data_IF_338066848447
#
_entry.id   IF_338066848447
#
_cell.length_a   1.000
_cell.length_b   1.000
_cell.length_c   1.000
_cell.angle_alpha   90.00
_cell.angle_beta   90.00
_cell.angle_gamma   90.00
#
_symmetry.space_group_name_H-M   'P 1'
#
loop_
_entity.id
_entity.type
_entity.pdbx_description
1 polymer ?
#
# COMPACT_ATOMS: atom_id res chain seq x y z
N UNK A 1 -18.72 -46.03 20.87
CA UNK A 1 -18.16 -44.86 21.83
C UNK A 1 -17.16 -44.34 20.46
N UNK A 2 -17.83 -43.30 19.86
CA UNK A 2 -17.22 -42.24 18.64
C UNK A 2 -16.51 -41.70 19.08
N UNK A 3 -15.12 -41.47 18.77
CA UNK A 3 -14.07 -40.76 19.32
C UNK A 3 -14.05 -39.15 18.43
N UNK A 4 -14.26 -38.10 18.69
CA UNK A 4 -13.79 -36.79 18.28
C UNK A 4 -12.93 -36.52 17.19
N UNK A 5 -13.05 -36.12 16.56
CA UNK A 5 -12.10 -35.79 15.59
C UNK A 5 -12.12 -34.08 15.40
N UNK A 6 -11.43 -33.43 16.36
CA UNK A 6 -10.70 -31.97 16.52
C UNK A 6 -9.95 -31.78 14.97
N UNK A 7 -10.92 -30.60 14.43
CA UNK A 7 -9.79 -30.48 13.11
C UNK A 7 -8.76 -28.90 13.76
N UNK A 8 -7.47 -29.38 13.77
CA UNK A 8 -6.45 -28.29 14.16
C UNK A 8 -6.04 -27.77 13.01
N UNK A 9 -6.24 -26.37 12.67
CA UNK A 9 -6.44 -25.32 11.45
C UNK A 9 -4.65 -25.20 11.66
N UNK A 10 -3.57 -25.70 10.76
CA UNK A 10 -2.50 -25.04 11.17
C UNK A 10 -2.05 -23.71 10.23
N UNK A 11 -1.51 -23.52 11.54
CA UNK A 11 -1.33 -21.86 11.03
C UNK A 11 0.26 -21.86 10.82
N UNK A 12 0.37 -21.78 9.35
CA UNK A 12 1.72 -21.79 8.32
C UNK A 12 2.23 -20.35 9.12
N UNK A 13 3.14 -20.13 9.88
CA UNK A 13 4.21 -19.15 9.67
C UNK A 13 4.92 -18.92 8.72
N UNK A 14 5.09 -18.06 8.17
CA UNK A 14 5.89 -18.30 6.78
C UNK A 14 7.31 -17.59 7.21
N UNK A 15 8.18 -17.89 7.46
CA UNK A 15 9.64 -17.45 8.16
C UNK A 15 10.59 -17.22 6.85
N UNK A 16 9.95 -15.95 6.44
CA UNK A 16 10.70 -15.18 6.07
C UNK A 16 12.50 -15.25 5.75
N UNK A 17 13.38 -16.04 4.42
CA UNK A 17 14.76 -16.66 5.03
C UNK A 17 15.37 -15.42 4.34
N UNK A 18 16.02 -14.29 4.63
CA UNK A 18 17.18 -13.52 4.12
C UNK A 18 18.33 -14.32 4.05
N UNK A 19 18.78 -14.46 3.11
CA UNK A 19 20.37 -14.74 3.15
C UNK A 19 21.04 -13.86 2.24
N UNK A 20 22.20 -13.05 3.44
CA UNK A 20 22.78 -12.40 3.45
C UNK A 20 24.44 -12.35 2.85
N UNK A 21 24.20 -12.23 1.52
CA UNK A 21 25.73 -12.17 0.93
C UNK A 21 26.11 -11.07 0.40
N UNK A 22 27.53 -10.00 0.78
CA UNK A 22 28.33 -9.17 0.51
C UNK A 22 27.82 -7.84 -0.67
N UNK A 23 27.59 -7.16 -0.52
CA UNK A 23 27.14 -5.95 -1.51
C UNK A 23 26.01 -5.64 -1.33
N UNK A 24 25.76 -4.44 -1.15
CA UNK A 24 24.73 -3.61 -0.02
C UNK A 24 23.58 -3.32 -0.99
N UNK A 25 23.09 -4.04 -1.57
CA UNK A 25 21.35 -4.15 -2.14
C UNK A 25 20.68 -4.81 -1.41
N UNK A 26 19.97 -4.11 -0.71
CA UNK A 26 18.77 -3.75 0.28
C UNK A 26 17.73 -4.60 -1.13
N UNK A 27 17.22 -5.69 -0.68
CA UNK A 27 16.02 -6.35 -1.49
C UNK A 27 15.04 -6.52 -1.66
N UNK A 28 14.24 -6.51 -3.02
CA UNK A 28 12.84 -6.52 -3.37
C UNK A 28 11.92 -7.34 -2.05
N UNK A 29 11.07 -6.84 -1.39
CA UNK A 29 9.96 -7.89 -0.37
C UNK A 29 9.38 -8.69 -1.18
N UNK A 30 9.32 -9.63 -1.84
CA UNK A 30 8.34 -10.71 -2.34
C UNK A 30 7.47 -11.30 -1.54
N UNK A 31 6.11 -10.99 -0.90
CA UNK A 31 5.42 -11.53 -0.15
C UNK A 31 4.67 -12.53 -0.93
N UNK A 32 4.64 -13.72 -0.60
CA UNK A 32 3.33 -14.52 -1.20
C UNK A 32 1.89 -13.74 -0.34
N UNK A 33 1.45 -13.27 -0.92
CA UNK A 33 0.24 -13.15 -0.36
C UNK A 33 -1.48 -13.96 -0.91
N UNK A 34 -0.94 -15.07 -0.74
CA UNK A 34 -1.83 -16.08 -0.17
C UNK A 34 -2.98 -15.26 1.17
N UNK A 35 -4.07 -15.92 1.10
CA UNK A 35 -5.23 -15.64 2.10
C UNK A 35 -4.29 -16.02 3.32
N UNK A 36 -4.67 -14.63 4.32
CA UNK A 36 -4.20 -14.65 5.67
C UNK A 36 -2.70 -14.08 5.56
N UNK A 37 -2.30 -13.10 4.57
CA UNK A 37 -1.06 -12.61 4.85
C UNK A 37 -1.21 -11.34 6.10
N UNK A 38 -0.65 -11.13 7.15
CA UNK A 38 -0.51 -10.23 7.92
C UNK A 38 0.88 -9.52 8.77
N UNK A 39 1.24 -8.55 8.01
CA UNK A 39 2.68 -8.54 7.72
C UNK A 39 2.97 -6.78 8.47
N UNK A 40 3.88 -6.70 9.28
CA UNK A 40 4.06 -5.38 9.91
C UNK A 40 5.33 -4.99 9.15
N UNK A 41 5.27 -3.73 8.53
CA UNK A 41 6.40 -3.38 7.57
C UNK A 41 7.23 -1.49 8.60
N UNK A 42 8.19 -1.53 9.12
CA UNK A 42 8.94 -0.04 9.04
C UNK A 42 8.76 0.60 7.55
N UNK A 43 8.71 1.79 7.75
CA UNK A 43 8.64 2.75 6.47
C UNK A 43 8.79 4.20 6.45
N UNK A 44 10.05 4.44 5.81
CA UNK A 44 10.61 6.01 6.15
C UNK A 44 10.11 6.75 4.64
N UNK A 45 9.29 6.73 4.78
CA UNK A 45 8.61 7.42 3.20
C UNK A 45 9.13 9.06 2.51
N UNK A 46 9.52 8.97 1.85
CA UNK A 46 9.50 10.92 1.51
C UNK A 46 7.74 11.24 1.40
N UNK A 47 8.20 12.55 2.20
CA UNK A 47 6.80 13.16 2.68
C UNK A 47 5.55 13.81 1.26
N UNK A 48 4.76 12.95 1.15
CA UNK A 48 3.61 13.56 0.26
C UNK A 48 2.10 12.27 0.57
N UNK A 49 2.47 11.32 -0.10
CA UNK A 49 1.52 10.19 -0.27
C UNK A 49 2.18 8.83 -0.52
N UNK A 50 1.51 7.84 0.43
CA UNK A 50 1.95 6.06 0.31
C UNK A 50 0.82 5.97 -0.86
N UNK A 51 0.93 4.61 -1.93
CA UNK A 51 0.19 4.01 -2.65
C UNK A 51 0.14 2.53 -2.59
N UNK A 52 -0.97 2.03 -2.91
CA UNK A 52 -1.03 0.53 -3.49
C UNK A 52 -1.35 0.31 -4.68
N UNK A 53 -0.36 -0.50 -5.94
CA UNK A 53 -1.03 -0.11 -6.98
C UNK A 53 -0.65 -1.47 -7.71
N UNK A 54 -1.38 -1.89 -8.82
CA UNK A 54 -0.98 -2.98 -9.68
C UNK A 54 0.27 -1.97 -10.51
N UNK A 55 1.58 -2.55 -10.82
CA UNK A 55 2.21 -2.03 -11.47
C UNK A 55 2.32 -2.30 -12.99
N UNK A 56 1.51 -3.19 -13.42
CA UNK A 56 1.36 -3.71 -14.75
C UNK A 56 0.34 -2.70 -15.33
N UNK A 57 -0.51 -2.45 -14.66
CA UNK A 57 -1.73 -1.55 -14.92
C UNK A 57 -1.37 -0.28 -14.66
N UNK A 58 -0.73 0.34 -14.05
CA UNK A 58 -0.43 1.64 -13.22
C UNK A 58 0.19 2.30 -15.11
N UNK A 59 0.08 3.76 -15.24
CA UNK A 59 0.70 4.36 -16.12
C UNK A 59 1.39 5.27 -15.87
N UNK A 60 3.04 5.27 -15.38
CA UNK A 60 3.23 6.43 -14.71
C UNK A 60 3.77 7.54 -14.90
N UNK A 61 4.05 7.35 -16.44
CA UNK A 61 4.74 8.56 -17.23
C UNK A 61 3.96 9.92 -17.40
N UNK A 62 3.95 10.94 -16.42
CA UNK A 62 3.06 12.26 -17.26
C UNK A 62 3.39 12.76 -18.16
N UNK A 63 4.93 13.54 -18.08
CA UNK A 63 5.43 14.27 -18.47
C UNK A 63 7.44 14.28 -18.21
N UNK A 64 8.08 14.71 -19.18
CA UNK A 64 9.55 15.25 -18.69
C UNK A 64 9.25 17.07 -17.82
N UNK A 65 8.42 17.50 -18.27
CA UNK A 65 8.09 19.30 -17.31
C UNK A 65 6.65 19.36 -16.47
N UNK A 66 7.17 17.45 -15.47
CA UNK A 66 5.98 17.39 -14.64
C UNK A 66 5.66 18.67 -13.35
N UNK A 67 4.37 18.99 -13.50
CA UNK A 67 3.96 19.78 -12.16
C UNK A 67 3.36 19.23 -10.83
N UNK A 68 3.42 19.47 -9.57
CA UNK A 68 3.04 18.69 -8.15
C UNK A 68 0.88 18.92 -9.06
N UNK A 69 0.81 19.96 -9.29
CA UNK A 69 -0.50 19.85 -9.86
C UNK A 69 -1.28 18.35 -10.35
N UNK A 70 -0.17 18.57 -11.78
CA UNK A 70 0.04 17.62 -12.82
C UNK A 70 -0.13 16.15 -12.44
N UNK A 71 0.74 16.22 -11.39
CA UNK A 71 1.14 14.67 -11.06
C UNK A 71 0.08 14.04 -9.92
N UNK A 72 -0.91 14.79 -8.73
CA UNK A 72 -1.99 15.21 -8.19
C UNK A 72 -3.21 14.85 -9.14
N UNK A 73 -3.14 15.54 -10.04
CA UNK A 73 -4.39 14.80 -11.13
C UNK A 73 -4.46 13.34 -11.61
N UNK A 74 -3.06 13.66 -12.08
CA UNK A 74 -2.66 11.48 -12.81
C UNK A 74 -2.82 10.96 -12.02
N UNK A 75 -2.85 11.16 -10.33
CA UNK A 75 -2.74 9.96 -9.29
C UNK A 75 -4.28 10.25 -9.11
N UNK A 76 -4.96 11.09 -9.30
CA UNK A 76 -6.11 11.38 -8.89
C UNK A 76 -7.46 10.24 -9.45
N UNK A 77 -6.51 10.89 -11.41
CA UNK A 77 -7.14 9.81 -12.64
C UNK A 77 -7.26 8.67 -12.56
N UNK A 78 -5.75 7.75 -12.27
CA UNK A 78 -5.45 6.22 -12.30
C UNK A 78 -6.45 5.71 -10.56
N UNK A 79 -6.37 7.00 -9.55
CA UNK A 79 -7.38 5.69 -8.45
C UNK A 79 -8.41 5.62 -9.22
N UNK A 80 -9.24 6.99 -9.77
CA UNK A 80 -10.85 6.81 -10.27
C UNK A 80 -10.75 5.66 -11.15
N UNK A 81 -9.27 5.51 -12.03
CA UNK A 81 -9.25 4.35 -13.23
C UNK A 81 -8.57 2.47 -12.32
N UNK A 82 -9.36 3.15 -11.11
CA UNK A 82 -9.03 1.70 -10.06
C UNK A 82 -7.57 1.50 -10.17
N UNK A 83 -6.19 1.79 -10.71
CA UNK A 83 -4.86 1.26 -10.92
C UNK A 83 -3.60 1.70 -9.97
N UNK A 84 -4.52 2.44 -9.16
CA UNK A 84 -3.69 2.88 -7.92
C UNK A 84 -5.27 3.15 -6.55
N UNK A 85 -4.40 3.41 -5.42
CA UNK A 85 -4.87 3.56 -4.15
C UNK A 85 -3.55 4.39 -3.81
N UNK A 86 -4.26 5.79 -3.10
CA UNK A 86 -2.84 6.72 -2.69
C UNK A 86 -3.83 7.43 -1.43
N UNK A 87 -2.95 8.27 -0.50
CA UNK A 87 -3.18 8.40 0.79
C UNK A 87 -2.37 9.18 0.98
N UNK A 88 -2.24 10.40 2.15
CA UNK A 88 -1.11 11.38 2.17
C UNK A 88 -1.01 10.81 3.58
N UNK A 89 0.37 10.77 3.99
CA UNK A 89 1.61 10.80 5.22
C UNK A 89 2.40 11.85 5.59
N UNK A 90 2.66 11.91 6.99
CA UNK A 90 3.71 12.42 7.44
C UNK A 90 4.81 12.97 7.25
N UNK A 91 5.63 13.39 7.60
CA UNK A 91 7.39 13.35 7.44
C UNK A 91 7.72 12.94 8.74
N UNK A 92 7.74 11.40 8.57
CA UNK A 92 8.19 10.63 10.18
C UNK A 92 8.31 8.99 9.53
N UNK A 93 9.39 8.27 10.34
CA UNK A 93 9.05 6.68 10.33
C UNK A 93 7.82 6.03 10.57
N UNK A 94 7.22 5.58 10.13
CA UNK A 94 6.36 5.13 10.09
C UNK A 94 6.35 3.31 10.14
N UNK A 95 4.76 2.68 11.27
CA UNK A 95 5.04 1.33 10.80
C UNK A 95 3.69 0.99 10.92
N UNK A 96 3.90 0.51 9.71
CA UNK A 96 2.37 -0.03 8.57
C UNK A 96 2.72 -1.88 8.69
N UNK A 97 0.58 -1.99 8.97
CA UNK A 97 0.67 -3.31 8.77
C UNK A 97 -0.49 -3.87 7.62
N UNK A 98 0.08 -4.60 7.04
CA UNK A 98 -0.88 -4.77 5.56
C UNK A 98 -1.38 -6.30 5.80
N UNK A 99 -2.44 -6.46 6.03
CA UNK A 99 -2.98 -7.58 5.84
C UNK A 99 -4.18 -7.47 4.59
N UNK A 100 -3.95 -8.99 4.25
CA UNK A 100 -4.53 -9.91 3.17
C UNK A 100 -5.47 -10.78 3.22
N UNK A 101 -6.45 -10.14 2.68
CA UNK A 101 -7.77 -11.67 2.94
C UNK A 101 -8.70 -11.83 1.67
N UNK A 102 -9.24 -12.74 2.04
CA UNK A 102 -10.26 -13.62 1.25
C UNK A 102 -11.26 -13.44 1.69
N UNK A 103 -12.17 -12.96 0.80
CA UNK A 103 -13.61 -12.55 0.57
C UNK A 103 -13.68 -11.37 1.30
N UNK A 104 -15.00 -10.40 1.13
CA UNK A 104 -15.66 -8.95 1.27
C UNK A 104 -15.86 -9.36 3.32
N UNK A 105 -14.72 -8.49 3.47
CA UNK A 105 -14.85 -7.74 4.85
C UNK A 105 -15.17 -6.63 5.31
N UNK A 106 -16.73 -6.93 6.03
CA UNK A 106 -17.40 -5.83 6.20
C UNK A 106 -17.04 -4.69 7.37
N UNK A 107 -16.23 -5.13 8.37
CA UNK A 107 -16.29 -4.78 9.67
C UNK A 107 -14.68 -4.49 10.06
N UNK A 108 -14.46 -2.89 10.11
CA UNK A 108 -13.13 -2.55 10.38
C UNK A 108 -12.28 -3.19 11.57
N UNK A 109 -10.88 -3.76 11.37
CA UNK A 109 -10.50 -4.17 12.24
C UNK A 109 -10.45 -4.39 13.89
N UNK A 110 -10.56 -3.06 14.01
CA UNK A 110 -10.63 -2.65 15.85
C UNK A 110 -10.91 -1.37 15.38
N UNK A 111 -12.26 -1.04 16.79
CA UNK A 111 -12.55 0.47 16.71
C UNK A 111 -11.99 1.72 16.93
N UNK A 112 -10.31 1.33 17.54
CA UNK A 112 -9.62 2.43 17.54
C UNK A 112 -8.86 3.09 16.33
N UNK A 113 -9.44 3.73 15.46
CA UNK A 113 -8.85 4.64 14.20
C UNK A 113 -9.30 5.97 14.07
N UNK A 114 -8.53 7.02 13.98
CA UNK A 114 -8.37 8.32 13.65
C UNK A 114 -9.32 8.79 12.51
N UNK A 115 -9.14 8.06 11.48
CA UNK A 115 -9.60 8.22 10.34
C UNK A 115 -9.93 6.94 9.43
N UNK A 116 -10.70 7.19 8.10
CA UNK A 116 -10.52 5.66 7.43
C UNK A 116 -10.57 6.58 5.83
N UNK A 117 -9.81 5.75 4.84
CA UNK A 117 -10.21 5.87 3.32
C UNK A 117 -10.19 4.56 2.85
N UNK A 118 -11.01 4.00 1.91
CA UNK A 118 -11.34 2.96 0.95
C UNK A 118 -10.85 3.52 -0.54
N UNK A 119 -10.66 2.31 -1.37
CA UNK A 119 -10.12 2.75 -3.04
C UNK A 119 -10.19 1.09 -3.43
N UNK A 120 -10.44 0.91 -4.69
CA UNK A 120 -10.64 -0.47 -6.02
C UNK A 120 -9.12 -0.44 -6.25
N UNK A 121 -8.61 -0.81 -6.52
CA UNK A 121 -7.37 -1.43 -7.08
C UNK A 121 -8.00 -3.06 -7.80
N UNK A 122 -7.97 -2.88 -9.23
CA UNK A 122 -7.71 -3.88 -10.40
C UNK A 122 -6.07 -4.74 -10.48
N UNK A 123 -6.21 -5.60 -10.24
CA UNK A 123 -4.81 -6.33 -10.46
C UNK A 123 -4.59 -7.59 -11.71
N UNK A 124 -3.97 -7.31 -12.08
CA UNK A 124 -3.31 -8.81 -12.96
C UNK A 124 -3.02 -9.88 -12.03
N UNK A 125 -2.32 -9.72 -11.00
CA UNK A 125 -1.41 -10.61 -10.02
C UNK A 125 -0.63 -10.09 -9.26
N UNK A 126 -0.30 -9.00 -9.31
CA UNK A 126 1.00 -8.31 -8.65
C UNK A 126 0.40 -7.09 -7.63
N UNK A 127 0.42 -6.44 -6.69
CA UNK A 127 -0.09 -5.34 -5.89
C UNK A 127 1.69 -4.73 -5.31
N UNK A 128 1.76 -3.23 -5.71
CA UNK A 128 2.98 -3.25 -4.95
C UNK A 128 2.53 -2.24 -3.80
N UNK A 129 3.15 -1.67 -2.69
CA UNK A 129 3.49 -0.80 -1.96
C UNK A 129 4.51 0.05 -1.67
N UNK A 130 4.19 1.31 -2.09
CA UNK A 130 5.32 2.43 -1.97
C UNK A 130 5.23 3.67 -1.68
N UNK A 131 5.85 4.57 -2.04
CA UNK A 131 5.85 6.01 -1.21
C UNK A 131 5.35 6.89 -3.06
N UNK A 132 5.34 8.58 -2.42
CA UNK A 132 5.72 9.40 -3.34
C UNK A 132 6.80 9.02 -4.49
N UNK A 133 8.23 8.92 -3.91
CA UNK A 133 9.29 8.77 -4.60
C UNK A 133 8.68 7.31 -5.92
N UNK A 134 8.69 6.94 -6.01
CA UNK A 134 8.31 5.87 -6.33
C UNK A 134 7.54 6.37 -8.29
N UNK A 135 6.41 7.20 -7.40
CA UNK A 135 5.66 7.63 -8.40
C UNK A 135 5.92 8.92 -9.49
N UNK A 136 6.37 9.88 -8.31
CA UNK A 136 7.41 10.94 -8.79
C UNK A 136 8.36 10.78 -10.12
N UNK A 137 9.49 9.67 -9.77
CA UNK A 137 10.63 8.93 -10.73
C UNK A 137 9.77 8.54 -11.89
N UNK A 138 8.57 7.28 -11.80
CA UNK A 138 7.77 6.95 -12.86
C UNK A 138 6.88 8.00 -13.49
N UNK A 139 6.63 9.25 -12.85
CA UNK A 139 6.10 10.37 -13.76
C UNK A 139 7.18 11.22 -14.67
N UNK A 140 8.36 11.32 -13.84
CA UNK A 140 9.41 11.85 -15.10
C UNK A 140 10.01 11.17 -16.11
N UNK A 141 10.40 10.15 -15.41
CA UNK A 141 11.27 9.16 -16.72
C UNK A 141 10.10 8.27 -17.27
N UNK A 142 9.94 8.37 -18.55
CA UNK A 142 9.32 6.89 -19.11
C UNK A 142 9.68 5.59 -18.90
N UNK A 143 10.87 5.11 -18.52
CA UNK A 143 11.94 3.96 -18.14
C UNK A 143 11.59 3.52 -17.13
N UNK A 144 11.34 4.37 -16.40
CA UNK A 144 10.87 4.25 -14.48
C UNK A 144 9.74 3.52 -14.38
N UNK A 145 10.01 2.48 -13.69
CA UNK A 145 8.34 1.70 -13.37
C UNK A 145 7.88 1.83 -11.59
N UNK A 146 7.12 1.85 -11.22
CA UNK A 146 6.34 2.16 -9.98
C UNK A 146 7.02 1.22 -9.15
N UNK A 147 7.16 -0.42 -9.91
CA UNK A 147 8.06 -1.49 -9.31
C UNK A 147 9.45 -1.67 -9.81
N UNK A 148 9.94 -0.55 -10.03
CA UNK A 148 11.37 -0.15 -10.62
C UNK A 148 11.74 -0.27 -8.71
N UNK A 149 12.62 -0.90 -8.68
CA UNK A 149 14.47 -1.05 -7.81
C UNK A 149 14.39 0.12 -7.72
N UNK A 150 14.56 1.67 -6.91
CA UNK A 150 14.68 2.62 -6.59
C UNK A 150 16.62 2.42 -6.29
N UNK A 151 17.68 2.52 -7.18
CA UNK A 151 18.91 2.70 -6.70
C UNK A 151 19.23 4.24 -6.46
N UNK A 152 18.22 4.67 -6.58
CA UNK A 152 18.55 6.49 -5.64
C UNK A 152 18.63 6.59 -4.44
N UNK A 153 17.89 5.68 -3.54
CA UNK A 153 18.36 5.78 -2.24
C UNK A 153 17.77 4.11 -1.00
N UNK A 154 18.88 3.87 -0.59
CA UNK A 154 18.84 2.48 -0.12
C UNK A 154 17.75 2.12 0.41
N UNK A 155 16.98 3.33 1.21
CA UNK A 155 15.90 2.99 2.05
C UNK A 155 14.39 3.60 2.05
N UNK A 156 14.43 3.59 0.27
CA UNK A 156 13.17 3.37 -0.37
C UNK A 156 12.86 1.80 -0.74
N UNK A 157 12.40 1.19 0.40
CA UNK A 157 12.23 -0.45 -0.10
C UNK A 157 10.68 -0.34 -0.63
N UNK A 158 10.15 -0.90 -1.57
CA UNK A 158 8.94 -1.16 -1.98
C UNK A 158 8.87 -2.82 -1.31
N UNK A 159 7.81 -2.82 -1.39
CA UNK A 159 6.88 -4.23 -1.06
C UNK A 159 6.07 -5.07 -1.98
N UNK A 160 6.21 -5.90 -2.73
CA UNK A 160 5.79 -6.52 -3.87
C UNK A 160 5.26 -8.06 -2.69
N UNK A 161 3.64 -7.80 -3.62
CA UNK A 161 2.63 -8.77 -3.07
C UNK A 161 2.24 -9.27 -4.32
N UNK A 162 2.43 -10.40 -4.01
CA UNK A 162 1.91 -11.73 -5.50
C UNK A 162 0.35 -12.19 -4.79
N UNK A 163 -0.62 -11.62 -5.70
CA UNK A 163 -2.06 -11.34 -5.43
C UNK A 163 -2.84 -12.47 -6.88
N UNK A 164 -3.76 -13.29 -6.18
CA UNK A 164 -4.72 -13.21 -7.41
C UNK A 164 -5.41 -12.46 -8.31
N UNK A 165 -5.21 -12.84 -9.64
CA UNK A 165 -5.77 -11.13 -10.25
C UNK A 165 -7.46 -11.20 -10.07
N UNK A 166 -7.42 -10.15 -9.46
CA UNK A 166 -9.10 -9.67 -9.11
C UNK A 166 -8.69 -8.06 -8.81
N UNK A 167 -10.53 -7.86 -8.38
CA UNK A 167 -10.75 -6.19 -8.12
C UNK A 167 -10.14 -6.58 -6.60
N UNK A 168 -9.23 -5.95 -5.96
CA UNK A 168 -9.83 -5.51 -4.34
C UNK A 168 -10.20 -4.31 -4.15
N UNK A 169 -10.88 -4.35 -2.48
CA UNK A 169 -11.22 -3.14 -1.97
C UNK A 169 -9.79 -2.93 -0.97
N UNK A 170 -9.02 -1.63 -0.90
CA UNK A 170 -8.32 -1.46 -0.16
C UNK A 170 -8.89 -0.23 1.17
N UNK A 171 -8.75 -0.60 2.08
CA UNK A 171 -9.09 -0.26 3.28
C UNK A 171 -7.71 0.81 3.73
N UNK A 172 -7.74 1.35 3.95
CA UNK A 172 -7.00 2.42 4.94
C UNK A 172 -7.45 3.25 6.41
N UNK A 173 -6.76 2.55 7.34
CA UNK A 173 -6.76 3.37 8.68
C UNK A 173 -5.72 3.63 8.88
N UNK A 174 -6.10 4.79 9.59
CA UNK A 174 -5.08 5.51 10.04
C UNK A 174 -5.47 6.01 11.32
N UNK A 175 -4.43 5.82 12.20
CA UNK A 175 -4.47 5.20 13.99
C UNK A 175 -3.99 6.81 14.96
N UNK A 176 -3.44 7.98 14.18
CA UNK A 176 -2.96 9.01 14.68
C UNK A 176 -4.04 10.12 14.67
N UNK A 177 -3.94 11.35 15.51
CA UNK A 177 -4.43 12.53 15.06
C UNK A 177 -3.61 13.48 14.05
N UNK A 178 -3.67 13.56 12.60
CA UNK A 178 -2.99 14.34 12.11
C UNK A 178 -4.28 15.24 11.37
N UNK A 179 -3.29 16.89 11.38
CA UNK A 179 -4.09 17.71 10.54
C UNK A 179 -3.78 17.67 9.06
N UNK A 180 -4.44 17.27 8.38
CA UNK A 180 -4.34 16.90 6.79
C UNK A 180 -3.10 17.90 6.21
N UNK A 181 -2.30 17.07 5.40
CA UNK A 181 -0.92 17.63 5.03
C UNK A 181 -0.21 18.14 5.79
N UNK A 182 -0.08 18.02 7.14
CA UNK A 182 0.97 18.94 8.12
C UNK A 182 1.76 18.15 7.83
N UNK A 183 3.28 18.87 8.19
CA UNK A 183 4.43 18.17 8.05
C UNK A 183 4.80 16.72 9.21
N UNK A 184 4.29 17.11 10.64
CA UNK A 184 4.01 16.06 11.09
C UNK A 184 2.96 15.66 12.08
N UNK A 185 2.53 14.46 12.40
CA UNK A 185 1.45 13.88 12.84
C UNK A 185 1.45 14.95 14.42
N UNK A 186 -0.51 14.80 15.23
CA UNK A 186 0.00 15.48 15.94
C UNK A 186 -0.22 14.59 17.60
N UNK A 187 -0.44 13.20 17.02
CA UNK A 187 -0.48 12.40 17.95
C UNK A 187 0.11 10.74 17.23
N UNK A 188 1.09 10.48 17.66
CA UNK A 188 1.36 9.01 17.02
C UNK A 188 1.15 7.97 18.16
N UNK A 189 0.31 6.49 17.71
CA UNK A 189 0.28 5.36 18.62
C UNK A 189 1.58 4.95 18.58
N UNK A 190 2.14 4.88 19.86
CA UNK A 190 3.34 3.77 19.80
C UNK A 190 3.55 2.66 19.51
N UNK A 191 2.31 2.33 18.68
CA UNK A 191 1.96 1.22 17.90
C UNK A 191 2.25 0.82 16.45
N UNK A 192 0.99 0.17 15.73
CA UNK A 192 0.86 1.00 14.18
C UNK A 192 0.20 1.87 13.97
N UNK A 193 0.73 2.60 12.54
CA UNK A 193 0.16 4.12 12.20
C UNK A 193 -0.86 4.14 11.21
N UNK A 194 -1.00 2.86 10.65
CA UNK A 194 -1.73 2.58 9.26
C UNK A 194 -1.41 1.15 9.30
N UNK A 195 -2.97 0.75 9.36
CA UNK A 195 -3.63 -0.44 8.60
C UNK A 195 -4.10 -0.50 7.77
N UNK A 196 -3.58 -1.27 6.81
CA UNK A 196 -4.10 -1.58 5.22
C UNK A 196 -4.43 -2.87 4.84
N UNK A 197 -5.72 -2.81 5.05
CA UNK A 197 -6.54 -4.40 4.70
C UNK A 197 -7.31 -3.93 3.13
N UNK A 198 -6.73 -5.44 2.38
CA UNK A 198 -7.29 -5.59 0.92
C UNK A 198 -7.64 -6.84 0.85
N UNK A 199 -8.79 -6.32 0.42
CA UNK A 199 -9.62 -7.56 0.50
C UNK A 199 -10.35 -7.70 -0.97
N UNK A 200 -10.85 -9.07 -1.48
CA UNK A 200 -10.91 -9.55 -2.77
C UNK A 200 -12.31 -9.00 -2.88
N UNK A 201 -12.72 -7.83 -3.25
CA UNK A 201 -13.80 -7.66 -3.63
C UNK A 201 -14.12 -7.12 -5.30
N UNK A 202 -15.00 -8.60 -5.97
CA UNK A 202 -15.20 -8.01 -7.44
C UNK A 202 -15.96 -7.63 -7.94
N UNK A 203 -17.39 -7.48 -6.81
CA UNK A 203 -18.49 -6.66 -7.36
C UNK A 203 -18.67 -5.11 -6.60
N UNK A 204 -18.87 -3.94 -6.80
CA UNK A 204 -18.91 -3.43 -5.73
C UNK A 204 -19.14 -1.66 -6.19
N UNK A 205 -19.74 -0.88 -5.91
CA UNK A 205 -20.03 0.36 -6.84
C UNK A 205 -18.89 1.13 -6.64
N UNK A 206 -18.27 1.70 -8.21
CA UNK A 206 -16.90 2.76 -7.77
C UNK A 206 -16.98 3.97 -6.78
N UNK A 207 -15.61 3.78 -5.89
CA UNK A 207 -15.59 4.97 -5.21
C UNK A 207 -14.74 6.19 -6.15
N UNK A 208 -15.41 7.10 -6.26
CA UNK A 208 -14.84 8.25 -7.04
C UNK A 208 -14.15 9.33 -5.86
N UNK A 209 -13.02 9.79 -6.25
CA UNK A 209 -12.12 10.41 -5.68
C UNK A 209 -11.97 12.12 -6.32
N UNK A 210 -11.88 13.22 -5.48
CA UNK A 210 -11.54 14.23 -6.07
C UNK A 210 -10.23 14.73 -6.12
N UNK A 211 -9.38 14.23 -5.00
CA UNK A 211 -7.98 14.46 -4.35
C UNK A 211 -7.57 13.37 -3.98
N UNK A 212 -6.24 13.09 -3.70
CA UNK A 212 -5.52 12.23 -3.01
C UNK A 212 -5.98 12.35 -1.39
N UNK A 213 -6.51 11.47 -0.82
CA UNK A 213 -7.03 11.81 0.54
C UNK A 213 -6.21 12.10 1.36
N UNK A 214 -5.85 12.57 2.05
CA UNK A 214 -5.27 13.82 3.64
C UNK A 214 -3.80 14.39 3.37
N UNK A 215 -3.92 14.55 2.20
CA UNK A 215 -2.57 15.35 1.70
C UNK A 215 -3.38 16.92 1.46
N UNK A 216 -2.17 17.96 1.65
CA UNK A 216 -2.52 19.24 1.63
C UNK A 216 -2.73 19.69 0.49
N UNK A 217 -3.35 20.32 -0.17
CA UNK A 217 -3.20 21.65 -1.46
C UNK A 217 -2.81 22.62 -0.87
#
# INVERSE_FOLDING_TARGET
MRLLRLSLLCVLSIVSTACSNEGNKKMKLNHDATSGLDITIAHSPDPAFLFVADPDSYEGFVSSDWTIDSLWSHVTEQMNSERIAAWGTPEQDLKIRIIVRDGYIIEPPTPEFAAATSFYVQSGGRLCFGSYTHITMSAQFPEEHIDAESNYHPDYSQHLLTVRPARYRIDVYRHFGWREGSQHAEQLNKGVNFTIVISNHPTGDKISHYDIPWTTR
#
